data_IF_065310223502
#
_entry.id   IF_065310223502
#
_cell.length_a   1.000
_cell.length_b   1.000
_cell.length_c   1.000
_cell.angle_alpha   90.00
_cell.angle_beta   90.00
_cell.angle_gamma   90.00
#
_symmetry.space_group_name_H-M   'P 1'
#
loop_
_entity.id
_entity.type
_entity.pdbx_description
1 polymer ?
#
# COMPACT_ATOMS: atom_id res chain seq x y z
N UNK A 1 -6.22 -9.93 14.48
CA UNK A 1 -5.09 -10.33 14.69
C UNK A 1 -4.37 -9.99 13.11
N UNK A 2 -3.33 -9.39 13.73
CA UNK A 2 -2.47 -8.46 12.64
C UNK A 2 -1.20 -9.54 12.59
N UNK A 3 -1.40 -10.18 11.38
CA UNK A 3 -0.55 -10.92 11.04
C UNK A 3 0.74 -10.45 11.01
N UNK A 4 1.94 -10.78 11.74
CA UNK A 4 3.47 -10.70 11.98
C UNK A 4 3.88 -10.49 10.30
N UNK A 5 3.52 -9.08 9.60
CA UNK A 5 3.95 -9.62 8.00
C UNK A 5 5.45 -8.79 7.65
N UNK A 6 5.95 -8.67 8.96
CA UNK A 6 7.52 -8.63 8.49
C UNK A 6 8.68 -9.41 8.01
N UNK A 7 8.43 -11.16 8.22
CA UNK A 7 8.57 -11.89 8.08
C UNK A 7 8.65 -11.88 6.80
N UNK A 8 7.47 -11.50 6.16
CA UNK A 8 7.33 -11.83 4.58
C UNK A 8 8.47 -11.52 3.61
N UNK A 9 8.83 -12.41 3.00
CA UNK A 9 10.25 -12.62 2.35
C UNK A 9 9.38 -12.75 0.44
N UNK A 10 8.34 -12.97 0.22
CA UNK A 10 7.66 -13.06 -1.16
C UNK A 10 6.19 -12.61 -1.16
N UNK A 11 5.53 -12.22 -2.18
CA UNK A 11 4.35 -11.77 -2.37
C UNK A 11 4.43 -12.20 -4.14
N UNK A 12 3.18 -13.24 -3.83
CA UNK A 12 2.77 -13.46 -5.41
C UNK A 12 4.37 -13.88 -6.14
N UNK A 13 5.08 -14.66 -5.59
CA UNK A 13 6.10 -15.61 -6.15
C UNK A 13 7.58 -14.44 -6.13
N UNK A 14 7.23 -12.97 -6.13
CA UNK A 14 7.97 -12.27 -6.01
C UNK A 14 8.87 -11.56 -4.90
N UNK A 15 10.29 -11.97 -4.73
CA UNK A 15 11.01 -11.92 -3.92
C UNK A 15 11.11 -9.67 -3.41
N UNK A 16 11.95 -10.08 -1.96
CA UNK A 16 11.30 -8.46 -1.56
C UNK A 16 12.11 -7.60 -2.27
N UNK A 17 11.62 -6.41 -3.51
CA UNK A 17 12.11 -5.47 -4.15
C UNK A 17 13.07 -4.42 -3.88
N UNK A 18 13.83 -3.75 -4.21
CA UNK A 18 14.34 -2.23 -4.15
C UNK A 18 14.75 -1.70 -5.16
N UNK A 19 14.20 -0.47 -4.58
CA UNK A 19 14.16 0.95 -6.00
C UNK A 19 15.86 1.02 -5.99
N UNK A 20 16.03 2.30 -7.25
CA UNK A 20 17.35 2.45 -7.53
C UNK A 20 18.48 2.88 -6.62
N UNK A 21 17.58 3.60 -5.26
CA UNK A 21 18.90 3.86 -4.58
C UNK A 21 19.18 2.89 -3.46
N UNK A 22 18.63 1.48 -3.63
CA UNK A 22 19.00 0.85 -2.61
C UNK A 22 17.66 0.15 -1.87
N UNK A 23 17.00 1.43 -1.28
CA UNK A 23 15.90 1.51 -0.75
C UNK A 23 14.86 0.21 -0.79
N UNK A 24 14.65 -0.70 0.65
CA UNK A 24 14.18 -2.36 0.64
C UNK A 24 12.68 -1.48 0.50
N UNK A 25 11.91 -2.49 -0.16
CA UNK A 25 9.91 -2.32 0.12
C UNK A 25 10.26 -3.26 1.38
N UNK A 26 8.90 -2.18 2.02
CA UNK A 26 8.42 -3.58 2.95
C UNK A 26 7.32 -4.21 3.11
N UNK A 27 6.76 -5.25 3.39
CA UNK A 27 5.19 -5.65 3.46
C UNK A 27 4.43 -5.14 4.01
N UNK A 28 3.81 -4.57 3.41
CA UNK A 28 2.16 -3.61 3.59
C UNK A 28 1.31 -4.12 4.05
N UNK A 29 -0.33 -4.60 4.65
CA UNK A 29 -1.59 -4.21 4.52
C UNK A 29 -2.28 -2.97 3.91
N UNK A 30 -2.82 -3.03 2.69
CA UNK A 30 -3.25 -1.61 2.66
C UNK A 30 -4.80 -2.02 2.54
N UNK A 31 -5.87 -0.91 2.79
CA UNK A 31 -6.79 -0.98 2.72
C UNK A 31 -7.59 -0.41 1.29
N UNK A 32 -8.65 -0.36 0.61
CA UNK A 32 -9.15 0.82 -0.27
C UNK A 32 -10.35 1.26 0.77
N UNK A 33 -10.56 2.76 0.70
CA UNK A 33 -11.79 3.65 1.37
C UNK A 33 -12.49 4.39 0.07
N UNK A 34 -13.70 4.38 0.44
CA UNK A 34 -13.93 6.21 -0.42
C UNK A 34 -14.10 7.28 0.47
N UNK A 35 -13.67 9.10 -0.05
CA UNK A 35 -13.72 9.26 0.39
C UNK A 35 -13.55 10.57 -0.10
N UNK A 36 -14.62 11.38 -0.94
CA UNK A 36 -14.05 12.85 -1.38
C UNK A 36 -13.04 13.62 -0.86
N UNK A 37 -11.74 14.18 -1.41
CA UNK A 37 -10.91 14.81 -1.08
C UNK A 37 -10.75 16.04 -1.80
N UNK A 38 -10.40 17.05 -0.85
CA UNK A 38 -10.76 18.51 -1.80
C UNK A 38 -9.07 18.40 -2.93
N UNK A 39 -9.15 18.78 -3.84
CA UNK A 39 -8.19 18.48 -4.86
C UNK A 39 -7.68 17.10 -5.48
N UNK A 40 -8.76 16.37 -5.08
CA UNK A 40 -8.39 14.99 -6.19
C UNK A 40 -9.93 15.05 -6.64
N UNK A 41 -9.06 13.73 -7.87
CA UNK A 41 -10.50 13.93 -8.95
C UNK A 41 -11.12 12.56 -9.13
N UNK A 42 -10.66 12.04 -7.75
CA UNK A 42 -11.47 10.42 -7.66
C UNK A 42 -11.49 10.01 -5.91
N UNK A 43 -13.09 9.61 -5.85
CA UNK A 43 -13.37 9.02 -4.37
C UNK A 43 -12.70 8.22 -3.73
N UNK A 44 -11.87 6.70 -4.84
CA UNK A 44 -11.59 5.30 -4.26
C UNK A 44 -10.01 6.01 -4.05
N UNK A 45 -9.68 5.76 -2.47
CA UNK A 45 -8.14 5.97 -2.23
C UNK A 45 -7.51 4.39 -1.97
N UNK A 46 -6.60 4.32 -1.24
CA UNK A 46 -5.98 3.21 -0.38
C UNK A 46 -5.41 4.10 0.54
N UNK A 47 -5.03 3.19 1.65
CA UNK A 47 -4.32 3.29 2.83
C UNK A 47 -3.58 2.41 3.46
N UNK A 48 -3.03 2.45 4.47
CA UNK A 48 -2.47 1.25 5.42
C UNK A 48 -3.25 0.94 6.44
N UNK A 49 -3.76 -0.44 6.84
CA UNK A 49 -4.57 -0.80 7.26
C UNK A 49 -3.13 -0.57 9.01
N UNK A 50 -3.90 -0.52 10.29
CA UNK A 50 -3.35 0.02 11.97
C UNK A 50 -2.15 -0.92 11.95
N UNK A 51 -1.58 -0.56 12.67
CA UNK A 51 -0.86 -1.18 13.65
C UNK A 51 0.66 -1.73 12.83
N UNK A 52 0.70 -1.46 11.79
CA UNK A 52 1.93 -1.34 10.57
C UNK A 52 3.34 -0.60 10.59
N UNK A 53 3.63 -0.49 12.28
CA UNK A 53 4.86 0.39 12.40
C UNK A 53 4.69 1.99 11.80
N UNK A 54 5.58 2.19 11.16
CA UNK A 54 5.75 3.84 10.20
C UNK A 54 4.76 3.90 9.31
N UNK A 55 3.89 3.01 8.73
CA UNK A 55 2.94 2.79 7.59
C UNK A 55 1.59 3.25 8.27
N UNK A 56 1.11 4.37 8.85
CA UNK A 56 0.13 4.96 9.70
C UNK A 56 -1.20 5.03 8.48
N UNK A 57 -2.58 4.58 8.97
CA UNK A 57 -3.35 4.81 8.46
C UNK A 57 -4.13 6.79 7.65
N UNK A 58 -3.48 7.41 8.00
CA UNK A 58 -3.45 8.58 7.60
C UNK A 58 -2.84 8.88 6.45
N UNK A 59 -1.58 8.06 5.96
CA UNK A 59 -1.27 8.67 4.76
C UNK A 59 -1.85 7.91 3.31
N UNK A 60 -1.96 8.15 2.64
CA UNK A 60 -2.94 8.01 1.06
C UNK A 60 -1.27 6.83 0.58
N UNK A 61 -1.91 5.55 0.07
CA UNK A 61 -1.38 5.08 -0.77
C UNK A 61 -1.43 4.79 -2.06
N UNK A 62 -0.53 5.14 -2.59
CA UNK A 62 -0.47 5.12 -4.29
C UNK A 62 -0.04 4.24 -4.23
N UNK A 63 -0.68 3.37 -5.48
CA UNK A 63 -1.40 1.63 -6.15
C UNK A 63 -1.33 1.84 -7.48
N UNK A 64 -1.53 1.24 -8.00
CA UNK A 64 -2.41 0.57 -9.36
C UNK A 64 -3.86 0.89 -9.33
N UNK A 65 -4.24 1.73 -10.72
CA UNK A 65 -5.59 2.01 -10.55
C UNK A 65 -6.30 0.65 -10.61
N UNK A 66 -5.94 -0.13 -11.13
CA UNK A 66 -6.37 -1.67 -11.44
C UNK A 66 -6.84 -2.04 -9.99
N UNK A 67 -5.81 -2.22 -9.28
CA UNK A 67 -5.59 -2.71 -7.88
C UNK A 67 -6.91 -2.05 -7.14
N UNK A 68 -6.81 -0.71 -6.92
CA UNK A 68 -7.95 -0.32 -6.35
C UNK A 68 -9.34 -0.66 -7.21
N UNK A 69 -9.65 -0.48 -8.61
CA UNK A 69 -10.80 -0.44 -8.88
C UNK A 69 -11.61 -1.70 -9.24
N UNK A 70 -10.74 -2.72 -9.48
CA UNK A 70 -10.95 -4.00 -9.97
C UNK A 70 -11.65 -5.03 -8.41
N UNK A 71 -11.89 -4.12 -7.20
CA UNK A 71 -12.43 -5.04 -6.24
C UNK A 71 -13.11 -4.19 -5.06
N UNK A 72 -14.14 -4.60 -4.26
CA UNK A 72 -14.85 -4.19 -3.48
C UNK A 72 -14.01 -3.15 -2.81
N UNK A 73 -15.01 -2.03 -2.37
CA UNK A 73 -14.05 -1.19 -1.48
C UNK A 73 -14.20 -1.82 0.46
N UNK A 74 -12.99 -1.46 0.76
CA UNK A 74 -12.80 -2.50 1.53
C UNK A 74 -11.84 -3.54 1.64
N UNK A 75 -11.66 -3.92 0.45
CA UNK A 75 -10.55 -4.70 0.22
C UNK A 75 -9.32 -4.35 0.67
N UNK A 76 -8.57 -5.71 1.60
CA UNK A 76 -7.23 -5.59 1.71
C UNK A 76 -6.26 -5.96 1.17
N UNK A 77 -5.25 -5.37 0.70
CA UNK A 77 -4.21 -5.89 -0.02
C UNK A 77 -2.97 -6.09 0.82
N UNK A 78 -2.01 -7.33 0.74
CA UNK A 78 -0.71 -7.37 1.13
C UNK A 78 0.26 -6.57 -0.25
N UNK A 79 1.10 -5.84 -0.22
CA UNK A 79 2.40 -5.40 -0.72
C UNK A 79 3.42 -5.06 -0.97
N UNK A 80 3.86 -5.18 -1.59
CA UNK A 80 5.64 -3.82 -1.67
C UNK A 80 5.68 -2.72 -1.34
N UNK A 81 5.31 -2.60 -0.64
CA UNK A 81 5.67 -0.88 -0.17
C UNK A 81 6.72 0.00 0.57
N UNK A 82 6.52 1.38 0.34
CA UNK A 82 7.89 1.87 1.00
C UNK A 82 7.31 3.61 1.25
N UNK A 83 7.98 3.88 2.35
CA UNK A 83 7.48 5.44 3.04
C UNK A 83 8.18 5.93 2.07
N UNK A 84 7.59 7.20 1.14
CA UNK A 84 7.72 8.66 0.86
C UNK A 84 7.74 9.87 1.31
N UNK A 85 9.27 10.00 1.40
CA UNK A 85 9.28 11.57 2.35
C UNK A 85 9.39 12.95 1.22
N UNK A 86 8.06 13.26 0.58
CA UNK A 86 8.35 14.67 -0.22
C UNK A 86 7.33 15.86 0.45
N UNK A 87 8.41 16.41 0.26
CA UNK A 87 8.00 17.82 0.94
C UNK A 87 6.92 18.57 0.78
N UNK A 88 6.26 18.23 2.12
CA UNK A 88 5.03 18.82 2.96
C UNK A 88 4.10 17.62 2.92
N UNK A 89 4.14 16.41 2.19
CA UNK A 89 3.63 15.10 2.51
C UNK A 89 4.15 13.94 2.30
N UNK A 90 4.16 13.20 3.54
CA UNK A 90 4.45 11.72 3.32
C UNK A 90 3.59 11.07 2.64
N UNK A 91 3.45 10.30 2.11
CA UNK A 91 2.96 8.47 1.66
C UNK A 91 3.23 7.34 1.53
N UNK A 92 2.71 6.21 1.12
CA UNK A 92 2.75 5.10 1.04
C UNK A 92 2.58 5.11 -0.87
N UNK A 93 4.09 4.16 -0.89
CA UNK A 93 4.01 4.57 -2.82
C UNK A 93 4.62 2.45 -2.92
N UNK A 94 3.62 2.13 -3.35
CA UNK A 94 3.75 0.52 -4.09
C UNK A 94 3.74 0.57 -5.80
N UNK A 95 4.50 -0.08 -6.45
CA UNK A 95 4.62 0.12 -7.70
C UNK A 95 3.28 -0.95 -8.33
N UNK A 96 2.61 -0.16 -9.40
CA UNK A 96 1.70 -1.25 -9.85
C UNK A 96 1.71 -2.01 -10.64
N UNK A 97 3.01 -2.49 -10.90
CA UNK A 97 2.71 -3.84 -11.74
C UNK A 97 3.60 -4.99 -11.04
N UNK A 98 3.58 -4.62 -9.55
CA UNK A 98 4.03 -5.75 -8.57
C UNK A 98 3.11 -6.75 -8.27
N UNK A 99 3.18 -7.92 -7.94
CA UNK A 99 2.05 -8.56 -7.32
C UNK A 99 1.36 -8.30 -6.03
N UNK A 100 0.11 -8.12 -5.66
CA UNK A 100 -0.76 -8.26 -4.23
C UNK A 100 -1.38 -9.53 -4.18
N UNK A 101 -1.65 -9.25 -2.77
CA UNK A 101 -2.12 -10.94 -2.60
C UNK A 101 -3.25 -10.19 -1.48
N UNK A 102 -4.83 -10.87 -1.73
CA UNK A 102 -6.29 -10.76 -1.34
C UNK A 102 -5.91 -10.84 0.43
N UNK A 103 -6.11 -9.78 1.59
CA UNK A 103 -6.05 -10.59 2.91
C UNK A 103 -7.66 -10.79 3.34
N UNK A 104 -7.79 -11.66 3.61
CA UNK A 104 -9.21 -11.55 4.27
C UNK A 104 -9.17 -11.87 5.71
#
# INVERSE_FOLDING_TARGET
MTRNIDHITQIGGKKRPKDKDGQRYRPVVIETYRVTKSGKGHSLHARPVSEQGKFKPELDAECSRDMRRNYPTGTKFLVWAMLIHREGTDFVYTYGGWPHEIVR
#
